data_IF_709343021320
#
_entry.id   IF_709343021320
#
_cell.length_a   1.000
_cell.length_b   1.000
_cell.length_c   1.000
_cell.angle_alpha   90.00
_cell.angle_beta   90.00
_cell.angle_gamma   90.00
#
_symmetry.space_group_name_H-M   'P 1'
#
loop_
_entity.id
_entity.type
_entity.pdbx_description
1 polymer ?
#
# COMPACT_ATOMS: atom_id res chain seq x y z
N UNK A 1 -62.87 -44.44 39.70
CA UNK A 1 -63.02 -43.67 38.90
C UNK A 1 -62.53 -42.25 39.49
N UNK A 2 -60.79 -42.07 39.06
CA UNK A 2 -60.49 -40.83 39.34
C UNK A 2 -59.02 -40.49 37.92
N UNK A 3 -58.78 -39.61 37.41
CA UNK A 3 -57.65 -40.07 36.13
C UNK A 3 -57.68 -38.75 36.18
N UNK A 4 -56.50 -38.13 36.32
CA UNK A 4 -56.10 -36.94 36.41
C UNK A 4 -54.75 -37.10 35.51
N UNK A 5 -55.26 -36.09 34.16
CA UNK A 5 -54.61 -35.73 33.08
C UNK A 5 -53.17 -34.91 33.08
N UNK A 6 -52.11 -35.48 32.93
CA UNK A 6 -50.86 -34.81 32.81
C UNK A 6 -51.16 -33.56 32.57
N UNK A 7 -50.50 -32.61 32.23
CA UNK A 7 -50.65 -31.40 31.42
C UNK A 7 -49.03 -31.40 30.81
N UNK A 8 -48.61 -31.99 29.64
CA UNK A 8 -47.78 -31.42 28.96
C UNK A 8 -47.42 -29.64 28.61
N UNK A 9 -46.93 -29.05 29.04
CA UNK A 9 -46.32 -27.51 28.47
C UNK A 9 -45.58 -27.88 27.02
N UNK A 10 -45.76 -27.81 26.12
CA UNK A 10 -45.39 -27.41 24.76
C UNK A 10 -44.15 -26.37 24.67
N UNK A 11 -43.27 -26.49 24.43
CA UNK A 11 -41.84 -25.84 24.38
C UNK A 11 -42.62 -25.07 23.01
N UNK A 12 -42.55 -23.84 23.09
CA UNK A 12 -42.41 -22.82 22.13
C UNK A 12 -40.95 -22.56 21.67
N UNK A 13 -40.67 -23.15 20.52
CA UNK A 13 -39.48 -23.14 20.19
C UNK A 13 -39.54 -21.69 18.80
N UNK A 14 -38.77 -20.70 19.50
CA UNK A 14 -38.40 -19.20 18.54
C UNK A 14 -37.48 -19.64 17.28
N UNK A 15 -38.36 -19.93 16.09
CA UNK A 15 -37.55 -19.74 14.98
C UNK A 15 -37.40 -18.57 14.86
N UNK A 16 -36.28 -18.56 15.23
CA UNK A 16 -35.07 -16.91 14.60
C UNK A 16 -34.90 -17.62 13.17
N UNK A 17 -35.69 -16.76 12.29
CA UNK A 17 -35.76 -17.17 10.59
C UNK A 17 -34.47 -15.81 11.12
N UNK A 18 -33.49 -17.01 10.63
CA UNK A 18 -32.42 -15.84 9.71
C UNK A 18 -32.47 -15.75 8.00
N UNK A 19 -33.37 -14.78 7.93
CA UNK A 19 -33.58 -14.20 6.32
C UNK A 19 -32.49 -14.01 6.00
N UNK A 20 -31.43 -14.71 5.53
CA UNK A 20 -30.33 -14.50 4.26
C UNK A 20 -30.27 -13.13 3.65
N UNK A 21 -29.88 -12.07 3.71
CA UNK A 21 -30.37 -10.59 3.46
C UNK A 21 -29.71 -10.97 1.81
N UNK A 22 -30.70 -11.19 1.06
CA UNK A 22 -30.32 -11.55 -0.04
C UNK A 22 -29.62 -10.07 -1.44
N UNK A 23 -29.69 -9.23 -0.52
CA UNK A 23 -29.35 -7.47 -1.26
C UNK A 23 -28.50 -7.41 -0.14
N UNK A 24 -27.22 -6.74 -1.00
CA UNK A 24 -26.42 -5.89 -0.58
C UNK A 24 -26.73 -4.28 -0.80
N UNK A 25 -26.85 -3.85 -1.49
CA UNK A 25 -27.55 -2.07 -1.27
C UNK A 25 -28.01 -2.16 -2.75
N UNK A 26 -29.08 -1.40 -2.54
CA UNK A 26 -29.16 -0.67 -4.03
C UNK A 26 -28.64 -0.77 -5.11
N UNK A 27 -27.43 -0.32 -4.89
CA UNK A 27 -26.11 0.25 -5.69
C UNK A 27 -25.27 -0.93 -6.28
N UNK A 28 -25.21 -2.22 -6.23
CA UNK A 28 -24.97 -3.46 -5.60
C UNK A 28 -25.82 -4.21 -6.45
N UNK A 29 -25.03 -4.71 -7.57
CA UNK A 29 -25.52 -6.11 -8.05
C UNK A 29 -24.95 -7.37 -8.32
N UNK A 30 -25.47 -8.42 -8.01
CA UNK A 30 -25.03 -9.66 -7.48
C UNK A 30 -25.18 -10.78 -8.91
N UNK A 31 -24.06 -11.37 -9.70
CA UNK A 31 -24.54 -12.19 -10.76
C UNK A 31 -23.24 -13.41 -10.54
N UNK A 32 -23.92 -14.55 -10.57
CA UNK A 32 -23.40 -15.66 -9.74
C UNK A 32 -22.40 -15.34 -8.33
N UNK A 33 -21.41 -15.48 -8.41
CA UNK A 33 -20.29 -15.47 -7.49
C UNK A 33 -19.53 -13.83 -7.67
N UNK A 34 -20.49 -12.88 -8.57
CA UNK A 34 -19.71 -11.89 -8.53
C UNK A 34 -20.85 -10.67 -8.21
N UNK A 35 -19.88 -9.87 -7.04
CA UNK A 35 -20.53 -8.51 -6.72
C UNK A 35 -20.19 -7.40 -6.87
N UNK A 36 -20.75 -6.70 -7.80
CA UNK A 36 -20.50 -5.24 -8.39
C UNK A 36 -21.42 -4.04 -8.22
N UNK A 37 -20.58 -3.43 -7.58
CA UNK A 37 -21.49 -1.97 -6.82
C UNK A 37 -20.88 -0.37 -7.70
N UNK A 38 -21.77 0.12 -7.64
CA UNK A 38 -21.72 1.35 -8.81
C UNK A 38 -22.73 2.09 -8.23
N UNK A 39 -22.45 3.19 -7.77
CA UNK A 39 -22.55 4.84 -7.49
C UNK A 39 -23.21 5.67 -8.48
N UNK A 40 -23.37 6.86 -7.80
CA UNK A 40 -24.10 7.65 -8.97
C UNK A 40 -22.73 9.18 -9.06
N UNK A 41 -21.88 9.26 -7.68
CA UNK A 41 -21.18 10.12 -7.31
C UNK A 41 -21.54 10.53 -6.47
N UNK A 42 -22.47 10.88 -5.84
CA UNK A 42 -22.58 11.38 -4.62
C UNK A 42 -23.49 10.32 -3.11
N UNK A 43 -22.83 9.00 -3.34
CA UNK A 43 -23.73 8.13 -2.42
C UNK A 43 -22.57 7.94 -1.38
N UNK A 44 -22.53 7.56 -0.23
CA UNK A 44 -22.03 6.76 0.52
C UNK A 44 -22.00 5.29 0.15
N UNK A 45 -21.14 4.61 0.22
CA UNK A 45 -21.60 3.26 0.28
C UNK A 45 -20.85 2.19 1.32
N UNK A 46 -21.79 1.78 1.84
CA UNK A 46 -21.22 0.54 3.25
C UNK A 46 -21.65 -1.06 2.62
N UNK A 47 -20.96 -1.75 2.65
CA UNK A 47 -21.05 -3.10 2.22
C UNK A 47 -21.65 -3.62 4.26
N UNK A 48 -22.71 -4.49 3.49
CA UNK A 48 -23.37 -4.76 5.21
C UNK A 48 -22.58 -5.79 5.56
N UNK A 49 -22.73 -5.70 6.85
CA UNK A 49 -21.95 -7.13 7.95
C UNK A 49 -23.29 -8.54 7.75
N UNK A 50 -24.06 -8.14 7.45
CA UNK A 50 -25.33 -9.50 7.15
C UNK A 50 -24.99 -10.41 6.02
N UNK A 51 -24.84 -9.77 4.92
CA UNK A 51 -24.66 -10.29 3.48
C UNK A 51 -23.49 -11.70 3.70
N UNK A 52 -23.56 -12.40 2.88
CA UNK A 52 -22.99 -13.90 2.97
C UNK A 52 -22.04 -13.71 1.92
N UNK A 53 -20.73 -13.45 2.28
CA UNK A 53 -19.87 -13.19 1.05
C UNK A 53 -18.67 -14.76 0.79
N UNK A 54 -18.84 -15.13 1.30
CA UNK A 54 -18.56 -16.91 1.72
C UNK A 54 -18.14 -17.26 0.29
N UNK A 55 -19.49 -16.75 -1.11
CA UNK A 55 -18.85 -17.94 -2.19
C UNK A 55 -18.25 -16.53 -3.62
N UNK A 56 -18.35 -15.21 -2.79
CA UNK A 56 -18.16 -14.14 -3.61
C UNK A 56 -16.50 -14.25 -4.00
N UNK A 57 -16.45 -14.63 -5.63
CA UNK A 57 -14.84 -14.75 -6.33
C UNK A 57 -14.54 -13.39 -6.61
N UNK A 58 -15.61 -12.03 -6.88
CA UNK A 58 -15.28 -10.82 -7.32
C UNK A 58 -15.72 -9.82 -6.50
N UNK A 59 -15.60 -8.99 -6.38
CA UNK A 59 -16.01 -7.67 -5.93
C UNK A 59 -15.38 -6.04 -6.49
N UNK A 60 -16.12 -5.58 -7.37
CA UNK A 60 -15.97 -4.20 -7.48
C UNK A 60 -16.45 -3.32 -6.89
N UNK A 61 -16.17 -2.11 -6.74
CA UNK A 61 -16.88 -1.03 -6.12
C UNK A 61 -16.36 0.37 -7.14
N UNK A 62 -17.50 1.12 -7.27
CA UNK A 62 -16.93 2.33 -8.21
C UNK A 62 -17.92 3.18 -8.35
N UNK A 63 -17.30 4.30 -8.24
CA UNK A 63 -18.15 5.99 -8.38
C UNK A 63 -18.85 6.38 -7.38
N UNK A 64 -18.16 6.30 -6.25
CA UNK A 64 -18.92 6.69 -4.83
C UNK A 64 -18.37 7.85 -4.35
N UNK A 65 -19.28 9.33 -3.75
CA UNK A 65 -18.72 9.89 -3.03
C UNK A 65 -17.33 9.46 -1.80
N UNK A 66 -18.21 8.37 -0.98
CA UNK A 66 -17.25 7.53 0.14
C UNK A 66 -17.59 6.32 0.27
N UNK A 67 -16.97 5.34 0.00
CA UNK A 67 -17.15 3.76 0.43
C UNK A 67 -16.04 3.37 1.37
N UNK A 68 -16.83 2.25 2.52
CA UNK A 68 -16.46 1.48 3.64
C UNK A 68 -16.55 0.02 3.27
N UNK A 69 -15.45 -0.66 3.36
CA UNK A 69 -14.71 -1.89 3.23
C UNK A 69 -14.48 -2.07 4.28
N UNK A 70 -15.03 -2.84 5.32
CA UNK A 70 -14.86 -3.54 7.14
C UNK A 70 -14.84 -4.73 6.92
N UNK A 71 -13.73 -4.67 8.05
CA UNK A 71 -13.39 -6.71 8.40
C UNK A 71 -15.02 -7.41 8.68
N UNK A 72 -15.69 -6.85 9.28
CA UNK A 72 -16.76 -7.51 10.05
C UNK A 72 -17.48 -7.77 8.33
N UNK A 73 -18.03 -7.37 7.34
CA UNK A 73 -17.99 -8.15 6.12
C UNK A 73 -17.89 -8.81 5.14
N UNK A 74 -16.02 -9.44 5.78
CA UNK A 74 -15.34 -10.31 4.64
C UNK A 74 -14.79 -11.37 5.55
N UNK A 75 -15.48 -11.60 6.95
CA UNK A 75 -14.88 -12.84 7.67
C UNK A 75 -15.10 -14.34 7.21
N UNK A 76 -16.29 -14.65 6.58
CA UNK A 76 -16.23 -15.54 5.81
C UNK A 76 -15.98 -15.59 4.43
N UNK A 77 -15.25 -14.53 3.58
CA UNK A 77 -14.82 -14.34 2.18
C UNK A 77 -13.99 -14.99 1.51
N UNK A 78 -13.25 -16.36 2.14
CA UNK A 78 -12.48 -16.99 1.37
C UNK A 78 -12.45 -17.47 0.33
N UNK A 79 -12.92 -17.16 -0.77
CA UNK A 79 -13.29 -17.45 -1.97
C UNK A 79 -12.34 -15.80 -3.07
N UNK A 80 -12.72 -14.78 -2.34
CA UNK A 80 -12.19 -13.51 -3.00
C UNK A 80 -10.92 -13.86 -3.89
N UNK A 81 -10.92 -13.72 -5.45
CA UNK A 81 -9.73 -14.07 -6.17
C UNK A 81 -9.68 -12.45 -6.81
N UNK A 82 -10.61 -11.33 -6.60
CA UNK A 82 -10.82 -10.56 -6.88
C UNK A 82 -11.23 -9.17 -6.27
N UNK A 83 -10.59 -8.07 -5.97
CA UNK A 83 -11.11 -6.61 -5.16
C UNK A 83 -10.94 -5.43 -6.25
N UNK A 84 -11.87 -5.13 -6.66
CA UNK A 84 -11.54 -3.79 -7.45
C UNK A 84 -11.89 -2.51 -7.20
N UNK A 85 -11.84 -1.40 -6.44
CA UNK A 85 -12.10 -0.06 -5.80
C UNK A 85 -11.85 1.12 -6.89
N UNK A 86 -12.20 1.22 -7.21
CA UNK A 86 -12.36 2.60 -8.19
C UNK A 86 -13.52 3.97 -8.24
N UNK A 87 -12.67 5.19 -8.39
CA UNK A 87 -12.93 6.74 -8.56
C UNK A 87 -14.03 6.99 -6.92
N UNK A 88 -13.55 7.06 -6.30
CA UNK A 88 -14.08 7.49 -4.86
C UNK A 88 -13.45 8.81 -4.72
N UNK A 89 -14.33 9.69 -4.75
CA UNK A 89 -14.13 11.46 -4.93
C UNK A 89 -13.96 11.83 -3.26
N UNK A 90 -13.85 11.25 -2.30
CA UNK A 90 -14.01 11.74 -1.22
C UNK A 90 -12.81 10.87 -0.35
N UNK A 91 -13.19 9.87 0.06
CA UNK A 91 -12.66 9.04 1.13
C UNK A 91 -13.15 7.64 1.25
N UNK A 92 -12.48 6.37 0.89
CA UNK A 92 -11.93 5.13 1.07
C UNK A 92 -11.55 5.22 2.21
N UNK A 93 -12.37 3.91 3.51
CA UNK A 93 -11.96 3.36 4.53
C UNK A 93 -11.46 2.12 4.08
N UNK A 94 -10.69 1.28 4.42
CA UNK A 94 -9.96 0.42 3.55
C UNK A 94 -9.48 -0.26 5.32
N UNK A 95 -10.49 -1.19 5.96
CA UNK A 95 -10.33 -2.03 6.96
C UNK A 95 -10.65 -3.65 6.59
N UNK A 96 -9.93 -4.13 5.41
CA UNK A 96 -10.13 -5.15 4.84
C UNK A 96 -9.67 -6.66 5.69
N UNK A 97 -10.04 -7.82 5.86
CA UNK A 97 -8.94 -9.27 6.03
C UNK A 97 -9.43 -10.27 5.14
N UNK A 98 -8.53 -10.44 4.23
CA UNK A 98 -9.39 -11.33 2.98
C UNK A 98 -8.55 -12.93 3.62
N UNK A 99 -9.53 -13.68 3.15
CA UNK A 99 -9.04 -14.94 4.02
C UNK A 99 -8.82 -15.71 3.03
N UNK A 100 -8.58 -14.96 1.97
CA UNK A 100 -7.95 -16.09 0.46
C UNK A 100 -6.62 -16.06 0.52
N UNK A 101 -5.81 -17.59 0.12
CA UNK A 101 -5.02 -18.01 0.17
C UNK A 101 -3.92 -17.02 -1.78
N UNK A 102 -4.95 -16.82 -2.86
CA UNK A 102 -4.36 -16.47 -4.07
C UNK A 102 -5.62 -15.15 -4.40
N UNK A 103 -4.78 -14.31 -4.37
CA UNK A 103 -5.43 -13.22 -5.40
C UNK A 103 -5.01 -12.90 -6.54
N UNK A 104 -5.96 -12.88 -7.82
CA UNK A 104 -5.54 -12.58 -8.96
C UNK A 104 -5.52 -11.52 -9.21
N UNK A 105 -6.33 -10.28 -8.67
CA UNK A 105 -6.43 -8.68 -8.66
C UNK A 105 -6.97 -8.30 -7.42
N UNK A 106 -5.56 -7.33 -7.10
CA UNK A 106 -5.66 -6.48 -5.52
C UNK A 106 -5.81 -4.78 -6.66
N UNK A 107 -6.94 -4.36 -6.99
CA UNK A 107 -6.58 -2.94 -7.57
C UNK A 107 -7.52 -1.71 -6.94
N UNK A 108 -6.91 0.13 -6.61
CA UNK A 108 -7.00 1.21 -5.86
C UNK A 108 -6.58 1.95 -7.14
N UNK A 109 -8.10 2.59 -7.80
CA UNK A 109 -7.45 3.50 -8.59
C UNK A 109 -8.37 4.90 -8.55
N UNK A 110 -8.20 6.25 -9.03
CA UNK A 110 -8.57 6.98 -8.80
C UNK A 110 -9.12 7.70 -7.45
N UNK A 111 -8.62 7.42 -5.88
CA UNK A 111 -9.63 7.53 -4.54
C UNK A 111 -8.87 9.10 -4.23
N UNK A 112 -9.47 9.77 -3.96
CA UNK A 112 -8.89 11.00 -3.25
C UNK A 112 -7.81 10.65 -1.52
N UNK A 113 -8.77 9.90 -1.31
CA UNK A 113 -7.78 9.25 -0.09
C UNK A 113 -8.06 8.59 0.71
N UNK A 114 -7.22 7.38 1.11
CA UNK A 114 -7.77 6.71 2.36
C UNK A 114 -6.10 7.00 3.39
N UNK A 115 -7.03 6.69 4.13
CA UNK A 115 -6.24 7.36 5.94
C UNK A 115 -5.40 6.31 6.29
N UNK A 116 -5.59 4.33 6.34
CA UNK A 116 -4.90 3.66 6.64
C UNK A 116 -4.82 2.90 5.74
N UNK A 117 -3.99 1.83 5.58
CA UNK A 117 -3.69 1.10 4.76
C UNK A 117 -2.88 -0.05 6.18
N UNK A 118 -3.72 -1.01 6.61
CA UNK A 118 -3.66 -1.80 7.76
C UNK A 118 -2.53 -3.11 8.07
N UNK A 119 -1.53 -3.70 8.51
CA UNK A 119 -0.95 -4.67 8.27
C UNK A 119 -1.43 -5.96 8.36
N UNK A 120 -2.67 -5.96 8.61
CA UNK A 120 -3.63 -7.16 8.55
C UNK A 120 -4.43 -7.72 7.49
N UNK A 121 -4.48 -6.66 6.71
CA UNK A 121 -5.20 -6.52 5.15
C UNK A 121 -4.89 -7.51 4.40
N UNK A 122 -3.69 -8.25 4.32
CA UNK A 122 -2.93 -9.31 3.57
C UNK A 122 -2.64 -10.48 4.54
N UNK A 123 -2.49 -10.80 5.80
CA UNK A 123 -2.19 -11.75 6.48
C UNK A 123 -2.06 -13.49 5.93
N UNK A 124 -3.45 -13.56 5.41
CA UNK A 124 -3.45 -15.30 4.90
C UNK A 124 -3.28 -15.37 3.37
N UNK A 125 -2.98 -14.20 2.76
CA UNK A 125 -2.62 -14.15 1.62
C UNK A 125 -1.34 -14.79 1.11
N UNK A 126 -1.18 -15.78 0.24
CA UNK A 126 0.39 -16.09 0.20
C UNK A 126 0.98 -15.95 -1.22
N UNK A 127 -0.30 -15.56 -2.67
CA UNK A 127 0.29 -15.01 -3.84
C UNK A 127 -1.03 -13.73 -4.01
N UNK A 128 -0.47 -12.78 -4.95
CA UNK A 128 -0.96 -11.59 -5.95
C UNK A 128 -0.45 -11.69 -7.29
N UNK A 129 -1.24 -12.37 -8.25
CA UNK A 129 -1.24 -11.99 -9.50
C UNK A 129 -0.61 -10.58 -9.94
N UNK A 130 -1.26 -9.84 -9.59
CA UNK A 130 -1.63 -8.16 -9.98
C UNK A 130 -1.83 -7.31 -8.68
N UNK A 131 -0.80 -6.53 -8.46
CA UNK A 131 -1.26 -5.39 -7.21
C UNK A 131 -1.00 -4.24 -7.98
N UNK A 132 -2.28 -3.43 -7.74
CA UNK A 132 -2.19 -2.19 -8.84
C UNK A 132 -2.64 -0.99 -7.36
N UNK A 133 -2.10 -0.13 -7.50
CA UNK A 133 -2.59 1.48 -6.94
C UNK A 133 -2.50 2.59 -7.84
N UNK A 134 -3.44 3.45 -8.42
CA UNK A 134 -3.12 4.27 -8.93
C UNK A 134 -3.94 5.46 -8.75
N UNK A 135 -3.22 6.68 -8.53
CA UNK A 135 -3.95 8.20 -8.39
C UNK A 135 -4.47 8.24 -7.39
N UNK A 136 -3.72 7.75 -5.81
CA UNK A 136 -4.33 7.62 -5.04
C UNK A 136 -3.37 8.63 -3.82
N UNK A 137 -4.25 9.01 -2.38
CA UNK A 137 -3.06 9.71 -1.52
C UNK A 137 -3.82 8.70 -0.56
N UNK A 138 -2.48 8.29 0.28
CA UNK A 138 -2.50 7.73 1.50
C UNK A 138 -1.89 8.23 2.23
N UNK A 139 -2.74 8.06 3.89
CA UNK A 139 -2.04 8.90 4.81
C UNK A 139 -0.69 8.13 5.57
N UNK A 140 -1.15 7.23 5.69
CA UNK A 140 -0.55 5.63 6.59
C UNK A 140 -0.67 4.52 6.06
N UNK A 141 0.81 3.99 5.10
CA UNK A 141 0.87 2.41 5.27
C UNK A 141 1.71 1.84 6.33
N UNK A 142 1.00 0.58 6.75
CA UNK A 142 1.51 -0.46 7.86
C UNK A 142 1.99 -1.62 7.04
N UNK A 143 1.25 -1.61 6.18
CA UNK A 143 1.39 -3.30 5.44
C UNK A 143 2.63 -3.81 4.86
N UNK A 144 2.96 -4.61 5.38
CA UNK A 144 4.02 -5.32 4.45
C UNK A 144 3.87 -6.36 3.92
N UNK A 145 4.32 -7.15 3.27
CA UNK A 145 4.28 -8.14 2.48
C UNK A 145 4.96 -9.15 2.31
N UNK A 146 5.32 -9.65 3.90
CA UNK A 146 6.50 -10.38 3.85
C UNK A 146 5.55 -11.96 4.04
N UNK A 147 6.19 -12.95 3.34
CA UNK A 147 6.14 -14.16 2.38
C UNK A 147 4.89 -14.31 1.72
N UNK A 148 4.55 -13.05 1.05
CA UNK A 148 3.46 -12.93 0.18
C UNK A 148 4.38 -12.55 -1.11
N UNK A 149 4.03 -13.45 -2.31
CA UNK A 149 4.42 -13.60 -3.35
C UNK A 149 3.58 -12.19 -4.66
N UNK A 150 4.28 -11.07 -4.96
CA UNK A 150 3.44 -10.20 -5.90
C UNK A 150 4.21 -10.72 -7.19
N UNK A 151 3.42 -11.25 -8.48
CA UNK A 151 3.82 -10.79 -9.46
C UNK A 151 4.15 -9.87 -10.20
N UNK A 152 3.10 -9.20 -10.16
CA UNK A 152 3.08 -7.84 -10.81
C UNK A 152 2.95 -6.79 -9.47
N UNK A 153 3.29 -6.08 -9.29
CA UNK A 153 3.23 -4.52 -8.59
C UNK A 153 3.58 -3.77 -9.24
N UNK A 154 2.45 -2.70 -9.08
CA UNK A 154 2.38 -1.50 -10.05
C UNK A 154 2.26 0.06 -8.81
N UNK A 155 2.81 1.11 -8.69
CA UNK A 155 1.83 1.95 -8.09
C UNK A 155 2.05 3.11 -9.18
N UNK A 156 1.09 4.06 -9.06
CA UNK A 156 1.64 4.97 -10.10
C UNK A 156 0.77 6.28 -9.98
N UNK A 157 1.30 7.56 -9.90
CA UNK A 157 0.56 8.64 -9.17
C UNK A 157 0.18 8.65 -8.00
N UNK A 158 1.16 8.02 -6.64
CA UNK A 158 0.30 7.95 -5.65
C UNK A 158 1.29 8.34 -4.68
N UNK A 159 0.93 9.53 -3.46
CA UNK A 159 1.41 9.69 -2.36
C UNK A 159 1.13 9.16 -1.20
N UNK A 160 2.14 8.48 -0.30
CA UNK A 160 2.12 7.86 0.62
C UNK A 160 2.46 8.90 2.04
N UNK A 161 1.70 9.59 2.76
CA UNK A 161 2.12 10.59 3.70
C UNK A 161 3.18 9.74 4.85
N UNK A 162 3.08 8.90 5.42
CA UNK A 162 3.53 8.50 6.48
C UNK A 162 3.80 6.43 6.01
N UNK A 163 4.95 5.80 6.30
CA UNK A 163 4.86 4.89 6.30
C UNK A 163 5.90 4.44 7.32
N UNK A 164 5.41 2.89 7.75
CA UNK A 164 6.52 2.23 8.84
C UNK A 164 7.78 1.55 8.27
N UNK A 165 6.70 0.64 7.17
CA UNK A 165 8.26 -0.24 6.07
C UNK A 165 7.53 -0.23 5.35
N UNK A 166 8.39 -0.95 3.97
CA UNK A 166 7.64 -1.63 2.66
C UNK A 166 8.45 -2.50 2.62
N UNK A 167 7.98 -3.82 2.30
CA UNK A 167 8.83 -5.09 2.11
C UNK A 167 8.21 -5.70 1.34
N UNK A 168 8.69 -6.08 0.06
CA UNK A 168 8.63 -6.97 -0.65
C UNK A 168 9.30 -8.34 -0.68
N UNK A 169 9.05 -9.25 0.49
CA UNK A 169 10.29 -9.91 0.09
C UNK A 169 10.77 -11.14 -1.01
N UNK A 170 9.07 -11.78 -1.98
CA UNK A 170 9.12 -12.92 -2.39
C UNK A 170 9.78 -12.51 -3.91
N UNK A 171 10.01 -13.66 -4.38
CA UNK A 171 10.35 -13.38 -5.80
C UNK A 171 9.03 -12.75 -6.77
N UNK A 172 8.80 -11.82 -7.17
CA UNK A 172 8.08 -11.65 -8.49
C UNK A 172 8.78 -10.81 -9.90
N UNK A 173 7.63 -10.72 -10.82
CA UNK A 173 8.00 -10.85 -12.08
C UNK A 173 8.59 -8.83 -12.67
N UNK A 174 7.60 -8.27 -12.24
CA UNK A 174 7.69 -7.08 -12.74
C UNK A 174 6.97 -5.95 -11.32
N UNK A 175 7.64 -5.20 -11.00
CA UNK A 175 7.97 -4.17 -10.47
C UNK A 175 7.61 -2.28 -11.11
N UNK A 176 6.61 -1.89 -10.75
CA UNK A 176 6.49 -0.40 -11.35
C UNK A 176 5.94 0.74 -10.50
N UNK A 177 7.19 1.37 -9.85
CA UNK A 177 6.66 2.79 -9.13
C UNK A 177 7.20 3.88 -10.24
N UNK A 178 6.39 4.55 -10.61
CA UNK A 178 6.05 5.98 -11.19
C UNK A 178 4.99 7.36 -10.48
N UNK A 179 6.07 8.57 -10.64
CA UNK A 179 5.30 9.65 -10.37
C UNK A 179 4.78 9.47 -8.53
N UNK A 180 5.76 8.58 -7.96
CA UNK A 180 5.02 8.62 -6.24
C UNK A 180 5.57 9.41 -5.59
N UNK A 181 5.54 9.94 -4.32
CA UNK A 181 5.85 10.16 -3.45
C UNK A 181 5.83 9.48 -2.01
N UNK A 182 7.04 8.70 -1.65
CA UNK A 182 6.84 7.85 -0.28
C UNK A 182 7.51 9.16 0.63
N UNK A 183 7.00 9.41 1.77
CA UNK A 183 7.16 10.62 2.79
C UNK A 183 7.17 9.90 3.96
N UNK A 184 8.01 10.35 5.01
CA UNK A 184 8.09 9.99 6.39
C UNK A 184 7.87 8.70 6.73
N UNK A 185 9.22 8.07 5.81
CA UNK A 185 9.20 6.27 5.90
C UNK A 185 10.37 6.48 7.60
N UNK A 186 9.43 5.58 8.09
CA UNK A 186 10.15 5.79 9.26
C UNK A 186 11.59 4.16 9.91
N UNK A 187 11.31 3.10 9.15
CA UNK A 187 12.13 2.01 8.84
C UNK A 187 12.53 1.89 7.62
N UNK A 188 13.06 0.63 6.95
CA UNK A 188 13.77 0.51 5.62
C UNK A 188 12.73 0.33 4.59
N UNK A 189 13.15 0.11 3.63
CA UNK A 189 12.26 -0.03 2.14
C UNK A 189 13.21 -1.26 1.45
N UNK A 190 12.19 -2.24 1.52
CA UNK A 190 12.83 -3.93 0.36
C UNK A 190 12.22 -4.11 -0.44
N UNK A 191 12.60 -4.09 -1.78
CA UNK A 191 11.81 -4.51 -2.97
C UNK A 191 12.48 -5.80 -3.23
N UNK A 192 12.47 -6.95 -2.88
CA UNK A 192 12.87 -8.23 -3.44
C UNK A 192 13.00 -8.52 -4.95
N UNK A 193 13.33 -9.52 -4.99
CA UNK A 193 13.67 -9.94 -6.31
C UNK A 193 12.52 -9.84 -7.46
N UNK A 194 12.69 -8.88 -8.31
CA UNK A 194 11.44 -8.88 -9.41
C UNK A 194 12.60 -8.84 -11.08
N UNK A 195 11.82 -9.69 -11.58
CA UNK A 195 13.10 -9.71 -13.04
C UNK A 195 12.88 -8.43 -13.73
N UNK A 196 11.78 -7.91 -13.61
CA UNK A 196 12.29 -6.10 -13.93
C UNK A 196 11.76 -5.47 -12.80
N UNK A 197 12.66 -4.46 -12.78
CA UNK A 197 12.33 -3.08 -11.75
C UNK A 197 12.44 -1.86 -12.28
N UNK A 198 11.44 -1.21 -12.78
CA UNK A 198 11.18 0.00 -12.67
C UNK A 198 10.71 1.33 -12.16
N UNK A 199 11.46 2.15 -11.69
CA UNK A 199 11.58 3.39 -10.51
C UNK A 199 11.34 4.37 -11.67
N UNK A 200 10.48 5.30 -11.71
CA UNK A 200 10.42 6.59 -12.59
C UNK A 200 10.07 7.81 -11.75
N UNK A 201 10.99 9.12 -11.72
CA UNK A 201 10.41 9.89 -11.40
C UNK A 201 9.36 10.68 -10.33
N UNK A 202 10.02 9.64 -9.06
CA UNK A 202 9.75 9.07 -7.56
C UNK A 202 10.45 9.58 -6.71
N UNK A 203 9.69 9.63 -5.52
CA UNK A 203 10.26 10.37 -4.41
C UNK A 203 10.40 9.67 -2.74
N UNK A 204 11.58 9.66 -2.54
CA UNK A 204 11.58 8.80 -1.19
C UNK A 204 12.41 9.74 -0.20
N UNK A 205 11.62 9.55 1.11
CA UNK A 205 12.14 10.61 2.38
C UNK A 205 11.87 9.80 3.10
N UNK A 206 13.18 9.62 4.57
CA UNK A 206 13.29 8.30 5.36
C UNK A 206 13.55 9.81 6.43
N UNK A 207 12.85 9.34 7.74
CA UNK A 207 12.88 10.68 8.74
C UNK A 207 14.27 10.39 9.32
N UNK A 208 15.02 9.18 8.83
CA UNK A 208 16.46 8.86 9.39
C UNK A 208 16.82 8.36 8.38
N UNK A 209 18.36 8.71 8.56
CA UNK A 209 19.17 7.25 7.92
C UNK A 209 18.99 6.41 7.56
N UNK A 210 18.19 5.50 6.34
CA UNK A 210 18.43 3.83 6.30
C UNK A 210 18.12 3.76 5.58
N UNK A 211 18.05 2.32 4.92
CA UNK A 211 18.10 1.35 3.71
C UNK A 211 16.78 1.78 2.49
N UNK A 212 17.53 1.72 1.25
CA UNK A 212 16.30 0.70 0.51
C UNK A 212 17.27 0.10 -0.25
N UNK A 213 16.65 -1.77 -0.14
CA UNK A 213 17.42 -2.78 -0.80
C UNK A 213 16.64 -2.80 -2.19
N UNK A 214 17.01 -2.98 -3.51
CA UNK A 214 16.10 -3.49 -4.84
C UNK A 214 17.06 -4.44 -5.26
N UNK A 215 16.66 -5.80 -5.47
CA UNK A 215 17.30 -7.09 -6.23
C UNK A 215 16.51 -7.21 -6.85
N UNK A 216 16.97 -7.73 -8.64
CA UNK A 216 16.60 -7.77 -9.65
C UNK A 216 16.91 -8.11 -10.61
N UNK A 217 16.84 -8.97 -12.12
CA UNK A 217 17.47 -9.21 -13.46
C UNK A 217 17.95 -7.90 -13.97
N UNK A 218 16.55 -7.15 -14.07
CA UNK A 218 17.37 -5.99 -14.81
C UNK A 218 16.67 -4.68 -13.85
N UNK A 219 17.13 -3.34 -13.99
CA UNK A 219 16.46 -2.26 -12.85
C UNK A 219 16.82 -1.48 -14.23
N UNK A 220 15.87 -0.31 -14.07
CA UNK A 220 15.61 1.00 -14.33
C UNK A 220 15.34 1.92 -13.34
N UNK A 221 16.11 2.95 -13.01
CA UNK A 221 16.18 4.02 -12.17
C UNK A 221 16.31 5.37 -12.62
N UNK A 222 15.41 6.22 -12.80
CA UNK A 222 15.11 7.34 -13.51
C UNK A 222 14.58 8.38 -12.80
N UNK A 223 15.12 9.78 -12.56
CA UNK A 223 14.70 10.90 -12.53
C UNK A 223 13.92 11.13 -10.96
N UNK A 224 14.33 10.07 -10.05
CA UNK A 224 14.34 10.10 -8.67
C UNK A 224 15.10 10.82 -7.91
N UNK A 225 14.28 11.62 -7.02
CA UNK A 225 14.88 12.05 -5.94
C UNK A 225 14.69 11.26 -4.61
N UNK A 226 15.69 11.05 -3.70
CA UNK A 226 15.92 10.32 -2.21
C UNK A 226 16.59 11.26 -1.45
N UNK A 227 16.22 11.39 -0.34
CA UNK A 227 16.32 11.50 1.20
C UNK A 227 16.65 10.70 2.20
N UNK A 228 17.62 11.25 2.90
CA UNK A 228 18.24 10.20 3.97
C UNK A 228 18.11 8.83 3.09
N UNK A 229 18.51 8.37 2.24
CA UNK A 229 18.77 7.19 2.05
C UNK A 229 19.98 6.16 1.09
N UNK A 230 20.68 5.03 1.75
CA UNK A 230 21.47 4.67 1.18
C UNK A 230 20.87 2.89 0.61
N UNK A 231 20.58 3.24 -0.51
CA UNK A 231 20.48 2.76 -1.56
C UNK A 231 21.10 1.58 -2.24
N UNK A 232 20.70 0.45 -1.86
CA UNK A 232 21.47 -1.27 -2.64
C UNK A 232 20.94 -1.28 -3.38
N UNK A 233 21.46 -1.63 -4.79
CA UNK A 233 21.16 -1.71 -5.87
C UNK A 233 21.62 -3.14 -6.72
N UNK A 234 21.20 -4.15 -6.87
CA UNK A 234 21.62 -5.30 -7.21
C UNK A 234 20.87 -5.60 -8.53
N UNK A 235 21.41 -5.86 -9.82
CA UNK A 235 20.50 -6.59 -10.72
C UNK A 235 21.49 -7.34 -11.33
N UNK A 236 20.71 -8.56 -12.16
CA UNK A 236 22.08 -9.96 -12.33
C UNK A 236 22.58 -9.41 -13.89
N UNK A 237 21.78 -8.60 -14.72
CA UNK A 237 21.76 -8.25 -16.11
C UNK A 237 22.18 -6.93 -16.30
N UNK A 238 21.65 -6.04 -15.97
CA UNK A 238 21.57 -4.41 -16.46
C UNK A 238 21.08 -3.77 -15.06
N UNK A 239 22.34 -2.99 -14.49
CA UNK A 239 21.08 -1.09 -14.10
C UNK A 239 21.07 -0.06 -15.31
N UNK A 240 20.67 0.60 -15.48
CA UNK A 240 20.08 2.08 -15.90
C UNK A 240 19.57 2.80 -14.75
N UNK A 241 20.76 3.75 -13.84
CA UNK A 241 20.39 4.49 -13.55
C UNK A 241 20.53 6.18 -14.09
N UNK A 242 19.81 7.20 -13.78
CA UNK A 242 20.16 8.88 -14.49
C UNK A 242 19.28 9.42 -13.60
N UNK A 243 19.90 10.38 -14.04
CA UNK A 243 19.30 12.05 -13.21
C UNK A 243 18.68 11.98 -11.92
N UNK A 244 19.41 10.74 -10.95
CA UNK A 244 18.91 10.75 -9.47
C UNK A 244 19.37 11.67 -8.97
N UNK A 245 18.83 12.71 -7.80
CA UNK A 245 18.92 13.28 -6.78
C UNK A 245 18.97 12.74 -5.40
N UNK A 246 20.08 12.75 -4.89
CA UNK A 246 20.30 12.29 -3.11
C UNK A 246 20.65 13.18 -2.31
N UNK A 247 20.24 13.95 -1.20
CA UNK A 247 20.38 14.80 -0.26
C UNK A 247 20.20 14.05 1.08
N UNK A 248 21.37 14.66 1.91
CA UNK A 248 20.92 14.02 3.53
C UNK A 248 22.17 13.21 3.49
N UNK A 249 22.02 12.43 4.60
CA UNK A 249 22.51 11.11 4.63
C UNK A 249 21.93 9.97 3.55
N UNK A 250 22.51 10.01 2.60
CA UNK A 250 22.15 9.44 1.29
C UNK A 250 23.29 8.57 0.87
N UNK A 251 23.41 7.57 0.23
CA UNK A 251 24.37 6.62 -0.88
C UNK A 251 24.12 5.71 -1.33
N UNK A 252 24.86 5.76 -2.90
CA UNK A 252 24.40 4.86 -3.52
C UNK A 252 25.61 3.50 -3.68
N UNK A 253 25.08 2.50 -3.88
CA UNK A 253 26.01 1.22 -3.96
C UNK A 253 25.02 0.55 -5.35
N UNK A 254 25.61 -0.17 -6.12
CA UNK A 254 25.37 -0.47 -7.29
C UNK A 254 26.05 -2.06 -7.94
N UNK A 255 25.70 -2.90 -8.16
CA UNK A 255 26.20 -4.03 -8.58
C UNK A 255 25.44 -4.70 -9.58
N UNK A 256 26.27 -5.06 -10.63
CA UNK A 256 25.71 -5.72 -11.72
C UNK A 256 26.64 -6.25 -12.84
N UNK A 257 25.91 -6.71 -13.51
CA UNK A 257 27.01 -7.29 -14.75
C UNK A 257 27.64 -6.09 -16.00
N UNK A 258 26.14 -5.01 -16.06
CA UNK A 258 26.50 -3.88 -16.78
C UNK A 258 25.92 -2.65 -16.02
N UNK A 259 26.51 -1.80 -16.23
CA UNK A 259 26.01 -0.31 -15.34
C UNK A 259 26.21 0.46 -16.55
N UNK A 260 25.30 1.00 -16.32
CA UNK A 260 24.71 2.59 -17.13
C UNK A 260 24.70 3.81 -16.02
N UNK A 261 25.20 4.63 -15.95
CA UNK A 261 25.41 5.43 -14.54
C UNK A 261 25.33 6.72 -15.22
N UNK A 262 24.80 7.94 -15.55
CA UNK A 262 24.75 9.08 -16.29
C UNK A 262 23.78 10.40 -15.07
N UNK A 263 24.62 11.18 -15.16
CA UNK A 263 23.73 12.46 -14.56
C UNK A 263 23.18 12.38 -13.05
N UNK A 264 23.39 11.83 -12.76
CA UNK A 264 23.08 11.67 -10.96
C UNK A 264 24.01 12.38 -9.64
N UNK A 265 23.47 12.91 -8.79
CA UNK A 265 23.81 14.20 -7.69
C UNK A 265 23.47 13.48 -6.75
N UNK A 266 24.81 13.84 -5.95
CA UNK A 266 24.63 12.17 -4.34
C UNK A 266 26.06 13.15 -3.54
N UNK A 267 25.37 13.22 -2.95
CA UNK A 267 26.56 13.44 -1.01
C UNK A 267 27.66 12.32 -0.91
N UNK A 268 27.56 11.47 -1.40
CA UNK A 268 28.76 10.55 -1.64
C UNK A 268 29.59 10.02 -3.10
N UNK A 269 30.57 9.58 -3.10
CA UNK A 269 30.67 9.04 -4.35
C UNK A 269 29.73 7.42 -4.00
N UNK A 270 29.54 7.00 -5.82
CA UNK A 270 28.96 5.40 -5.77
C UNK A 270 29.74 4.42 -5.59
N UNK A 271 29.08 3.61 -5.20
CA UNK A 271 29.82 2.32 -4.95
C UNK A 271 29.87 1.26 -5.94
N UNK A 272 30.73 0.79 -6.67
CA UNK A 272 30.14 -0.32 -7.54
C UNK A 272 30.82 -1.72 -6.91
N UNK A 273 30.46 -2.70 -7.01
CA UNK A 273 30.88 -3.65 -5.94
C UNK A 273 30.60 -5.11 -7.36
N UNK A 274 29.91 -4.99 -8.34
CA UNK A 274 30.21 -6.20 -9.04
C UNK A 274 29.82 -4.98 -10.47
N UNK A 275 31.12 -5.35 -11.37
CA UNK A 275 31.01 -4.90 -12.44
C UNK A 275 32.22 -3.77 -13.16
N UNK A 276 32.99 -4.02 -12.01
CA UNK A 276 34.37 -3.57 -12.99
C UNK A 276 35.58 -4.48 -13.14
N UNK A 277 35.80 -4.97 -14.38
CA UNK A 277 36.66 -5.41 -14.66
C UNK A 277 38.00 -4.78 -14.12
N UNK A 278 39.34 -5.39 -14.55
CA UNK A 278 40.51 -4.97 -13.55
C UNK A 278 41.27 -3.84 -15.19
N UNK A 279 40.30 -3.40 -16.39
CA UNK A 279 40.26 -2.20 -17.36
C UNK A 279 38.79 -1.68 -16.93
N UNK A 280 39.27 -0.17 -16.50
CA UNK A 280 38.31 0.45 -16.52
C UNK A 280 37.15 1.02 -17.29
N UNK A 281 37.33 0.78 -18.66
CA UNK A 281 36.90 1.19 -19.38
C UNK A 281 34.94 0.65 -20.12
N UNK A 282 35.34 -0.52 -19.97
CA UNK A 282 34.11 -1.52 -21.32
C UNK A 282 32.67 -1.75 -20.22
N UNK A 283 32.35 -1.99 -18.95
CA UNK A 283 30.94 -2.20 -18.37
C UNK A 283 30.59 -1.27 -17.86
N UNK A 284 31.17 -0.65 -17.19
CA UNK A 284 30.33 0.68 -16.80
C UNK A 284 31.06 2.26 -17.16
N UNK A 285 30.01 2.80 -18.20
CA UNK A 285 29.39 3.88 -18.43
C UNK A 285 29.30 5.04 -17.45
N UNK A 286 30.55 5.50 -17.24
CA UNK A 286 30.04 7.05 -16.19
C UNK A 286 30.52 8.62 -16.96
N UNK A 287 29.58 8.77 -16.83
CA UNK A 287 29.54 10.58 -17.21
C UNK A 287 28.21 10.95 -16.71
N UNK A 288 29.14 12.59 -16.41
CA UNK A 288 28.76 13.33 -15.78
C UNK A 288 28.11 13.55 -14.32
N UNK A 289 28.26 12.66 -13.54
CA UNK A 289 27.36 12.32 -12.27
C UNK A 289 28.85 13.16 -11.31
N UNK A 290 27.96 13.58 -10.75
CA UNK A 290 28.55 14.87 -9.70
C UNK A 290 28.57 14.23 -7.95
N UNK A 291 29.09 14.30 -6.93
CA UNK A 291 29.45 14.32 -6.00
C UNK A 291 29.55 16.13 -5.40
N UNK A 292 27.90 15.86 -4.44
CA UNK A 292 28.07 17.26 -3.64
C UNK A 292 28.79 17.85 -2.90
N UNK A 293 29.55 18.87 -2.52
CA UNK A 293 29.76 19.33 -1.21
C UNK A 293 29.20 19.24 -0.13
N UNK A 294 29.89 19.29 0.99
CA UNK A 294 29.16 19.27 2.38
C UNK A 294 27.94 18.24 2.56
N UNK A 295 27.76 17.34 1.50
CA UNK A 295 26.19 16.52 1.72
C UNK A 295 25.33 17.23 0.85
N UNK A 296 24.95 18.41 0.94
CA UNK A 296 24.03 19.14 0.22
C UNK A 296 24.01 19.47 -1.60
N UNK A 297 23.19 18.43 -1.75
CA UNK A 297 22.70 18.38 -3.22
C UNK A 297 21.64 19.16 -3.23
N UNK A 298 21.37 19.75 -3.22
CA UNK A 298 19.73 21.23 -3.22
C UNK A 298 19.05 20.43 -3.83
N UNK A 299 18.50 19.05 -3.72
CA UNK A 299 17.62 18.33 -4.54
C UNK A 299 15.87 19.04 -4.41
N UNK A 300 15.02 19.15 -5.40
CA UNK A 300 13.97 19.11 -5.24
C UNK A 300 13.15 19.03 -3.73
N UNK A 301 13.30 19.16 -3.05
CA UNK A 301 12.72 19.00 -1.61
C UNK A 301 10.18 19.13 -1.85
N UNK A 302 10.34 18.03 -0.93
CA UNK A 302 8.55 17.79 -1.31
C UNK A 302 8.14 19.13 -1.07
N UNK A 303 6.56 19.37 -1.71
CA UNK A 303 5.94 20.59 -1.25
C UNK A 303 4.98 20.42 0.34
N UNK A 304 5.82 18.88 0.44
CA UNK A 304 5.04 18.75 2.09
C UNK A 304 5.49 19.33 3.00
N UNK A 305 6.53 19.83 3.21
CA UNK A 305 7.26 20.62 4.32
C UNK A 305 6.27 21.61 5.18
N UNK A 306 5.37 21.97 4.83
CA UNK A 306 4.27 22.38 5.59
C UNK A 306 3.43 21.63 6.61
N UNK A 307 3.68 19.98 6.53
CA UNK A 307 3.27 19.01 7.48
C UNK A 307 3.54 19.54 8.50
N UNK A 308 4.69 20.36 9.43
CA UNK A 308 4.75 21.14 10.87
C UNK A 308 3.17 21.90 11.41
N UNK A 309 1.91 21.23 10.70
CA UNK A 309 0.97 21.93 11.20
C UNK A 309 1.23 21.82 12.89
N UNK A 310 1.07 21.98 13.75
CA UNK A 310 1.36 21.32 15.22
C UNK A 310 -0.23 20.49 15.29
N UNK A 311 0.06 19.53 15.84
CA UNK A 311 -1.41 18.78 15.75
C UNK A 311 -1.54 18.95 17.10
N UNK A 312 -2.73 19.90 16.91
CA UNK A 312 -3.48 20.87 17.79
C UNK A 312 -4.18 19.92 18.69
N UNK A 313 -3.79 20.07 19.61
CA UNK A 313 -4.09 19.34 20.87
C UNK A 313 -5.38 19.66 21.43
N UNK A 314 -6.69 19.40 20.50
CA UNK A 314 -7.82 20.12 20.65
C UNK A 314 -8.57 18.86 21.44
N UNK A 315 -8.43 17.80 21.08
CA UNK A 315 -9.13 16.65 21.02
C UNK A 315 -8.95 15.90 22.79
N UNK A 316 -7.93 16.49 23.08
CA UNK A 316 -7.73 16.16 24.44
C UNK A 316 -8.25 17.16 25.14
N UNK A 317 -8.12 18.28 24.97
CA UNK A 317 -9.28 18.87 26.24
C UNK A 317 -10.49 19.12 26.37
N UNK A 318 -11.53 18.50 25.21
CA UNK A 318 -12.66 17.98 25.07
C UNK A 318 -12.75 17.29 25.97
N UNK A 319 -12.16 16.09 26.20
CA UNK A 319 -12.01 14.88 26.82
C UNK A 319 -12.07 14.98 28.33
N UNK A 320 -10.69 16.01 28.61
CA UNK A 320 -10.86 16.24 29.96
C UNK A 320 -11.92 17.03 30.36
N UNK A 321 -12.23 18.03 29.68
CA UNK A 321 -13.81 19.19 29.96
C UNK A 321 -14.27 18.04 30.11
N UNK A 322 -14.87 17.36 29.53
CA UNK A 322 -16.29 16.20 30.03
C UNK A 322 -15.92 15.34 31.29
N UNK A 323 -14.66 14.41 31.52
CA UNK A 323 -14.83 14.48 33.04
C UNK A 323 -14.43 14.90 33.83
N UNK A 324 -13.83 16.52 33.86
CA UNK A 324 -14.08 17.21 35.07
C UNK A 324 -15.46 17.67 35.22
N UNK A 325 -16.29 17.90 33.86
CA UNK A 325 -17.67 18.08 34.61
C UNK A 325 -18.64 17.07 35.17
N UNK A 326 -18.40 15.76 34.28
CA UNK A 326 -19.11 14.61 35.55
C UNK A 326 -18.67 14.59 36.54
N UNK A 327 -17.29 15.03 37.07
CA UNK A 327 -17.07 14.71 38.60
C UNK A 327 -17.85 16.07 39.64
N UNK A 328 -18.00 16.89 39.01
CA UNK A 328 -18.71 18.09 39.63
C UNK A 328 -20.09 18.49 39.98
N UNK A 329 -21.18 16.96 39.49
CA UNK A 329 -22.12 16.90 39.51
C UNK A 329 -22.76 15.44 40.02
N UNK A 330 -21.82 14.91 41.02
CA UNK A 330 -22.02 13.84 41.50
C UNK A 330 -22.00 14.26 43.62
#
# INVERSE_FOLDING_TARGET
>A
MSCVKNISITALTSLLSFTLVTSISKECKIDNERVTCQCDGTQKLYLPDEYNYKNVTSLSLSSCLTASLLFSSFTEANQIEELVVKNISELLTLELFLNTAELKRFELANIKRIPFVKHDTFLNIRNIERFEIRNVHIDYFEEQFMSIKVNHFVMANVTISRIEGFNLSEKGETLQISNCEFRNVSTSLNFGHFSKVEIVNSKFELQKSGHLSIESDVAIIRDNIFFNVSMNLFAANNITINSTCADGKSSLRLSSNKIESYGNRLPTAIIYTRGQPSNESENVSKSNNTICKAGNCKCPKSNGQNANRPITIICFFEILLLFAYSIFRS
#
